data_IF_220141909843
#
_entry.id   IF_220141909843
#
_cell.length_a   1.000
_cell.length_b   1.000
_cell.length_c   1.000
_cell.angle_alpha   90.00
_cell.angle_beta   90.00
_cell.angle_gamma   90.00
#
_symmetry.space_group_name_H-M   'P 1'
#
loop_
_entity.id
_entity.type
_entity.pdbx_description
1 polymer ?
#
# COMPACT_ATOMS: atom_id res chain seq x y z
N UNK A 1 18.94 26.25 -3.15
CA UNK A 1 19.39 25.11 -1.91
C UNK A 1 18.93 23.82 -3.18
N UNK A 2 19.85 22.43 -3.21
CA UNK A 2 19.32 21.72 -3.97
C UNK A 2 19.06 20.41 -2.86
N UNK A 3 17.65 19.65 -2.76
CA UNK A 3 17.23 18.98 -1.61
C UNK A 3 17.35 17.56 -2.39
N UNK A 4 18.53 16.52 -1.62
CA UNK A 4 18.47 15.02 -2.53
C UNK A 4 18.21 14.08 -0.90
N UNK A 5 17.64 14.82 -0.23
CA UNK A 5 17.16 13.78 0.98
C UNK A 5 15.66 12.60 0.62
N UNK A 6 14.94 13.44 -0.10
CA UNK A 6 13.70 11.98 -0.40
C UNK A 6 13.28 13.24 -1.17
N UNK A 7 12.27 12.23 -1.66
CA UNK A 7 10.73 12.78 -2.94
C UNK A 7 9.70 13.41 -1.72
N UNK A 8 10.01 13.13 -0.66
CA UNK A 8 8.80 13.61 0.75
C UNK A 8 9.43 15.34 0.51
N UNK A 9 10.47 16.00 0.18
CA UNK A 9 10.65 17.29 0.26
C UNK A 9 9.63 18.50 -0.91
N UNK A 10 8.90 17.74 -1.82
CA UNK A 10 8.30 18.29 -2.97
C UNK A 10 7.23 19.35 -2.34
N UNK A 11 7.22 20.71 -2.98
CA UNK A 11 6.17 21.49 -2.98
C UNK A 11 5.20 21.44 -3.47
N UNK A 12 3.92 22.34 -3.12
CA UNK A 12 2.90 22.27 -4.21
C UNK A 12 3.36 23.26 -5.12
N UNK A 13 3.32 23.03 -6.60
CA UNK A 13 3.26 23.78 -7.61
C UNK A 13 2.13 24.92 -7.69
N UNK A 14 2.45 25.87 -8.74
CA UNK A 14 1.60 27.24 -8.51
C UNK A 14 0.08 26.63 -8.74
N UNK A 15 0.09 25.92 -9.83
CA UNK A 15 -1.11 25.36 -10.28
C UNK A 15 -2.26 24.37 -9.30
N UNK A 16 -1.41 23.73 -8.43
CA UNK A 16 -1.90 23.07 -7.08
C UNK A 16 -2.55 24.05 -5.91
N UNK A 17 -1.60 24.80 -5.84
CA UNK A 17 -1.95 25.72 -4.83
C UNK A 17 -3.32 26.82 -4.84
N UNK A 18 -2.99 27.05 -6.33
CA UNK A 18 -4.62 27.63 -6.83
C UNK A 18 -5.90 26.66 -6.75
N UNK A 19 -5.68 25.35 -7.00
CA UNK A 19 -6.59 24.37 -7.28
C UNK A 19 -7.29 24.00 -5.39
N UNK A 20 -6.09 24.21 -4.50
CA UNK A 20 -6.73 23.91 -3.02
C UNK A 20 -7.47 25.14 -2.75
N UNK A 21 -6.80 26.29 -2.95
CA UNK A 21 -7.73 27.62 -2.99
C UNK A 21 -8.92 27.83 -3.38
N UNK A 22 -9.32 27.06 -3.89
CA UNK A 22 -10.42 27.42 -5.31
C UNK A 22 -11.91 25.44 -5.46
N UNK A 23 -10.84 25.70 -4.59
CA UNK A 23 -12.00 23.92 -4.32
C UNK A 23 -12.81 24.07 -3.64
N UNK A 24 -13.86 23.32 -3.74
CA UNK A 24 -15.09 22.77 -3.25
C UNK A 24 -14.97 21.87 -2.10
N UNK A 25 -15.29 22.31 -1.42
CA UNK A 25 -15.41 21.31 0.24
C UNK A 25 -16.61 21.28 1.02
N UNK A 26 -16.61 20.39 2.18
CA UNK A 26 -18.02 19.82 2.84
C UNK A 26 -17.19 19.26 4.04
N UNK A 27 -18.39 18.67 4.93
CA UNK A 27 -17.71 17.40 6.25
C UNK A 27 -17.76 16.30 5.42
N UNK A 28 -16.71 15.92 5.73
CA UNK A 28 -16.29 14.34 4.75
C UNK A 28 -16.74 13.39 5.74
N UNK A 29 -17.17 13.78 7.36
CA UNK A 29 -17.70 12.48 8.00
C UNK A 29 -19.35 12.40 7.87
N UNK A 30 -19.88 13.37 7.56
CA UNK A 30 -21.42 13.85 7.63
C UNK A 30 -21.85 13.70 6.32
N UNK A 31 -21.50 14.45 4.99
CA UNK A 31 -22.34 14.69 4.05
C UNK A 31 -20.98 14.19 2.87
N UNK A 32 -19.99 13.66 2.87
CA UNK A 32 -18.75 13.59 1.74
C UNK A 32 -17.85 15.15 1.86
N UNK A 33 -17.21 14.97 1.49
CA UNK A 33 -16.28 16.13 1.16
C UNK A 33 -16.36 16.11 -0.84
N UNK A 34 -16.81 17.05 -1.72
CA UNK A 34 -17.07 16.90 -2.84
C UNK A 34 -15.84 16.67 -3.25
N UNK A 35 -14.70 16.95 -3.26
CA UNK A 35 -13.40 17.38 -3.78
C UNK A 35 -12.81 15.87 -3.34
N UNK A 36 -12.84 15.36 -1.92
CA UNK A 36 -12.23 14.02 -1.21
C UNK A 36 -12.98 13.25 -2.53
N UNK A 37 -13.87 12.93 -2.59
CA UNK A 37 -15.15 11.91 -3.70
C UNK A 37 -14.25 11.93 -4.53
N UNK A 38 -13.99 13.42 -5.44
CA UNK A 38 -13.83 13.23 -6.89
C UNK A 38 -12.11 12.28 -6.32
N UNK A 39 -11.09 12.73 -5.88
CA UNK A 39 -9.96 12.04 -5.54
C UNK A 39 -9.95 10.70 -5.32
N UNK A 40 -10.84 10.08 -4.62
CA UNK A 40 -11.16 8.76 -4.36
C UNK A 40 -11.70 7.97 -5.58
N UNK A 41 -12.64 8.72 -6.63
CA UNK A 41 -12.95 7.87 -7.62
C UNK A 41 -11.17 7.87 -8.45
N UNK A 42 -11.23 8.90 -8.67
CA UNK A 42 -10.08 9.17 -9.95
C UNK A 42 -9.19 8.41 -9.35
N UNK A 43 -8.72 7.97 -8.09
CA UNK A 43 -7.36 7.13 -7.88
C UNK A 43 -8.47 5.49 -7.78
N UNK A 44 -9.59 5.16 -7.17
CA UNK A 44 -10.02 3.75 -7.77
C UNK A 44 -9.93 3.85 -9.20
N UNK A 45 -10.72 4.54 -10.00
CA UNK A 45 -10.21 3.88 -11.24
C UNK A 45 -8.95 3.90 -11.86
N UNK A 46 -8.02 4.63 -11.67
CA UNK A 46 -6.10 5.19 -11.96
C UNK A 46 -5.43 3.62 -11.40
N UNK A 47 -6.41 2.77 -10.39
CA UNK A 47 -5.40 1.74 -9.48
C UNK A 47 -6.61 0.43 -10.27
N UNK A 48 -7.55 0.31 -10.68
CA UNK A 48 -8.26 -0.41 -11.19
C UNK A 48 -8.99 -1.52 -10.10
N UNK A 49 -9.45 -0.50 -9.15
CA UNK A 49 -10.16 -1.05 -7.60
C UNK A 49 -11.66 -0.38 -8.02
N UNK A 50 -12.46 -0.76 -7.09
CA UNK A 50 -13.82 -0.77 -7.18
C UNK A 50 -13.92 0.10 -6.30
N UNK A 51 -13.52 0.63 -5.27
CA UNK A 51 -13.48 2.28 -4.48
C UNK A 51 -11.99 2.33 -3.58
N UNK A 52 -12.02 3.83 -3.22
CA UNK A 52 -10.38 4.43 -2.48
C UNK A 52 -10.97 5.11 -1.47
N UNK A 53 -9.99 5.04 -0.66
CA UNK A 53 -10.39 6.34 1.00
C UNK A 53 -9.10 7.32 0.84
N UNK A 54 -9.45 8.39 0.98
CA UNK A 54 -7.86 9.29 1.59
C UNK A 54 -7.94 9.40 3.24
N UNK A 55 -6.33 9.09 3.43
CA UNK A 55 -5.78 9.19 4.22
C UNK A 55 -4.89 10.35 4.56
N UNK A 56 -4.20 10.76 5.42
CA UNK A 56 -3.30 11.74 6.03
C UNK A 56 -2.10 11.27 5.80
N UNK A 57 -1.72 10.53 5.77
CA UNK A 57 -0.78 9.68 5.40
C UNK A 57 -0.38 8.13 5.13
N UNK A 58 0.49 7.93 4.20
CA UNK A 58 0.61 6.47 3.86
C UNK A 58 0.79 5.43 5.04
N UNK A 59 1.29 5.61 5.85
CA UNK A 59 1.20 4.99 7.54
C UNK A 59 -0.06 4.43 7.98
N UNK A 60 -0.52 5.35 8.15
CA UNK A 60 -1.90 5.19 8.46
C UNK A 60 -3.26 4.24 7.50
N UNK A 61 -2.76 4.68 6.33
CA UNK A 61 -3.25 3.80 5.04
C UNK A 61 -2.94 2.02 5.41
N UNK A 62 -1.38 2.14 5.28
CA UNK A 62 -1.14 1.09 5.64
C UNK A 62 -1.50 0.27 6.57
N UNK A 63 -1.43 1.07 8.01
CA UNK A 63 -1.76 0.22 9.16
C UNK A 63 -3.29 -0.02 9.27
N UNK A 64 -4.02 0.40 8.33
CA UNK A 64 -5.93 0.55 8.07
C UNK A 64 -5.86 -0.82 7.35
N UNK A 65 -4.72 -1.30 6.32
CA UNK A 65 -5.04 -1.94 5.47
C UNK A 65 -4.63 -3.29 6.34
N UNK A 66 -3.39 -3.43 7.10
CA UNK A 66 -3.20 -4.30 7.95
C UNK A 66 -4.02 -4.70 8.89
N UNK A 67 -4.87 -3.42 9.61
CA UNK A 67 -5.84 -3.79 10.78
C UNK A 67 -7.01 -4.94 10.06
N UNK A 68 -7.46 -4.83 8.91
CA UNK A 68 -8.25 -5.39 8.32
C UNK A 68 -8.12 -6.79 7.48
N UNK A 69 -6.97 -6.89 7.25
CA UNK A 69 -6.47 -8.10 6.80
C UNK A 69 -5.90 -8.68 7.52
N UNK A 70 -5.10 -8.37 8.61
CA UNK A 70 -5.05 -8.99 10.05
C UNK A 70 -5.82 -9.43 10.88
N UNK A 71 -5.86 -10.25 11.52
CA UNK A 71 -6.49 -11.24 12.78
C UNK A 71 -5.33 -11.14 13.93
N UNK A 72 -5.89 -10.90 15.05
CA UNK A 72 -5.46 -10.60 16.39
C UNK A 72 -4.49 -12.54 16.88
N UNK A 73 -3.48 -12.13 16.81
CA UNK A 73 -2.48 -13.13 17.09
C UNK A 73 -2.35 -14.06 15.92
N UNK A 74 -2.62 -13.39 14.60
CA UNK A 74 -2.09 -14.09 13.39
C UNK A 74 -0.77 -13.51 13.01
N UNK A 75 0.07 -13.54 11.33
CA UNK A 75 0.96 -13.31 10.84
C UNK A 75 0.52 -13.00 9.96
N UNK A 76 1.64 -11.56 9.69
CA UNK A 76 1.88 -11.03 8.14
C UNK A 76 3.09 -11.42 7.50
N UNK A 77 3.04 -11.82 6.14
CA UNK A 77 4.22 -12.45 6.18
C UNK A 77 4.95 -10.93 4.50
N UNK A 78 6.03 -10.45 4.79
CA UNK A 78 6.88 -9.46 3.85
C UNK A 78 8.14 -9.27 4.02
N UNK A 79 8.92 -8.70 2.83
CA UNK A 79 10.01 -8.37 3.32
C UNK A 79 10.91 -8.28 4.55
N UNK A 80 11.68 -8.31 5.00
CA UNK A 80 12.32 -8.01 6.09
C UNK A 80 12.87 -6.61 6.45
N UNK A 81 13.25 -5.69 5.42
CA UNK A 81 13.74 -4.48 5.15
C UNK A 81 12.38 -3.53 4.30
N UNK A 82 10.96 -4.04 4.45
CA UNK A 82 9.86 -3.16 4.09
C UNK A 82 9.14 -1.98 5.09
N UNK A 83 8.85 -1.11 4.63
CA UNK A 83 8.66 -0.02 4.94
C UNK A 83 7.58 -0.01 6.27
N UNK A 84 6.84 -1.59 6.39
CA UNK A 84 5.82 -1.73 7.31
C UNK A 84 6.82 -2.04 8.67
N UNK A 85 7.91 -2.47 8.48
CA UNK A 85 8.79 -3.56 9.35
C UNK A 85 9.65 -1.99 9.96
N UNK A 86 10.35 -1.20 9.11
CA UNK A 86 11.50 -0.62 9.50
C UNK A 86 10.83 1.01 10.22
N UNK A 87 9.84 1.32 9.11
CA UNK A 87 9.24 2.74 9.55
C UNK A 87 7.85 3.28 9.90
N UNK A 88 7.17 2.24 10.51
CA UNK A 88 6.09 1.88 11.02
C UNK A 88 5.90 2.05 12.51
N UNK A 89 6.59 2.20 13.31
CA UNK A 89 6.88 1.88 14.75
C UNK A 89 6.41 1.36 15.40
N UNK A 90 6.52 -0.04 14.60
CA UNK A 90 6.06 -2.11 15.11
C UNK A 90 4.56 -1.34 14.89
N UNK A 91 3.37 -1.11 14.37
CA UNK A 91 2.24 -1.03 13.99
C UNK A 91 1.69 -1.89 13.93
N UNK A 92 2.37 -3.31 12.98
CA UNK A 92 1.84 -4.20 12.72
C UNK A 92 1.27 -5.38 13.84
N UNK A 93 2.34 -4.91 15.42
CA UNK A 93 1.75 -5.89 16.50
C UNK A 93 1.27 -4.74 17.34
N UNK A 94 1.72 -3.62 17.50
CA UNK A 94 1.26 -2.35 18.16
C UNK A 94 -0.64 -2.24 18.43
N UNK A 95 -0.82 -2.61 16.77
CA UNK A 95 -2.30 -1.95 16.29
C UNK A 95 -2.79 -3.76 16.16
N UNK A 96 -2.83 -3.91 14.88
CA UNK A 96 -3.08 -5.29 14.79
C UNK A 96 -3.26 -6.40 15.00
N UNK A 97 -2.29 -6.55 16.45
CA UNK A 97 -2.23 -7.63 17.14
C UNK A 97 -1.51 -8.64 16.03
N UNK A 98 -0.80 -8.55 15.38
CA UNK A 98 -0.25 -9.56 14.35
C UNK A 98 1.12 -9.80 14.40
N UNK A 99 1.52 -10.72 14.58
CA UNK A 99 3.73 -10.89 14.81
C UNK A 99 4.11 -10.54 12.99
N UNK A 100 5.08 -10.61 12.93
CA UNK A 100 5.46 -10.28 11.24
C UNK A 100 6.60 -11.79 11.44
N UNK A 101 6.36 -12.11 10.06
CA UNK A 101 6.79 -12.88 9.47
C UNK A 101 7.96 -12.65 8.64
N UNK A 102 9.43 -12.07 8.49
CA UNK A 102 10.23 -11.21 7.69
C UNK A 102 10.93 -12.24 6.95
N UNK A 103 10.71 -12.00 5.26
CA UNK A 103 11.38 -12.46 4.58
C UNK A 103 12.61 -11.42 3.96
N UNK A 104 13.91 -11.95 4.03
CA UNK A 104 14.59 -10.97 3.93
C UNK A 104 15.17 -11.26 2.34
N UNK A 105 16.04 -10.72 1.64
CA UNK A 105 15.78 -10.32 0.50
C UNK A 105 17.09 -9.83 0.08
N UNK A 106 18.01 -9.97 -0.63
CA UNK A 106 19.10 -9.20 -1.67
C UNK A 106 18.58 -7.79 -1.80
N UNK A 107 18.03 -7.77 -2.76
CA UNK A 107 17.62 -6.77 -3.48
C UNK A 107 16.00 -6.35 -3.21
N UNK A 108 15.23 -6.38 -2.67
CA UNK A 108 14.35 -6.21 -2.03
C UNK A 108 12.90 -6.21 -3.04
N UNK A 109 13.32 -7.73 -3.95
CA UNK A 109 13.07 -8.29 -4.93
C UNK A 109 12.04 -9.66 -3.71
N UNK A 110 10.60 -9.44 -3.84
CA UNK A 110 9.96 -10.62 -3.18
C UNK A 110 10.00 -11.37 -4.37
N UNK A 111 9.85 -12.52 -3.94
CA UNK A 111 9.28 -13.86 -4.69
C UNK A 111 8.61 -14.74 -4.33
N UNK A 112 7.28 -15.33 -5.29
CA UNK A 112 6.43 -16.81 -4.78
C UNK A 112 7.71 -17.57 -3.96
N UNK A 113 8.66 -17.86 -4.85
CA UNK A 113 9.26 -19.07 -4.15
C UNK A 113 9.74 -18.84 -2.68
N UNK A 114 10.22 -17.35 -2.69
CA UNK A 114 10.69 -17.11 -1.22
C UNK A 114 9.47 -17.22 -0.41
N UNK A 115 8.09 -16.59 -0.55
CA UNK A 115 7.15 -16.77 -0.05
C UNK A 115 6.52 -18.69 0.18
N UNK A 116 6.72 -19.21 -0.25
CA UNK A 116 6.31 -20.53 -0.58
C UNK A 116 7.78 -21.48 0.71
N UNK A 117 8.48 -20.67 0.65
CA UNK A 117 9.69 -21.68 1.77
C UNK A 117 9.40 -20.94 3.07
N UNK A 118 8.98 -19.75 3.17
CA UNK A 118 8.49 -19.18 4.13
C UNK A 118 7.42 -19.22 5.32
N UNK A 119 6.48 -19.98 4.58
CA UNK A 119 5.02 -20.11 4.29
C UNK A 119 5.25 -21.04 5.65
N UNK A 120 4.51 -21.18 7.12
CA UNK A 120 4.32 -21.90 7.98
C UNK A 120 3.72 -23.28 7.60
N UNK A 121 3.94 -24.27 7.92
CA UNK A 121 3.27 -25.40 8.32
C UNK A 121 1.57 -25.41 8.98
N UNK A 122 0.61 -25.81 8.87
CA UNK A 122 -0.07 -25.99 9.30
C UNK A 122 0.01 -26.42 10.63
N UNK A 123 0.27 -25.80 11.58
CA UNK A 123 0.01 -26.30 13.72
C UNK A 123 -0.56 -25.76 14.33
N UNK A 124 -1.34 -25.99 15.36
CA UNK A 124 -2.13 -25.39 16.29
C UNK A 124 -1.02 -24.90 17.32
N UNK A 125 0.26 -24.82 17.29
CA UNK A 125 1.35 -24.35 17.90
C UNK A 125 2.00 -23.49 17.14
N UNK A 126 1.50 -22.86 15.74
CA UNK A 126 2.15 -21.66 14.82
C UNK A 126 1.56 -21.15 14.63
N UNK A 127 1.00 -19.77 14.70
CA UNK A 127 0.27 -18.78 14.22
C UNK A 127 -0.07 -19.41 12.79
N UNK A 128 -1.35 -18.64 12.68
CA UNK A 128 -1.79 -18.38 11.36
C UNK A 128 -1.30 -17.53 10.63
N UNK A 129 -1.14 -17.81 9.39
CA UNK A 129 -0.71 -16.51 8.27
C UNK A 129 -1.94 -16.12 7.86
N UNK A 130 -2.30 -14.84 7.81
CA UNK A 130 -3.89 -14.46 7.72
C UNK A 130 -4.06 -13.33 6.53
N UNK A 131 -2.53 -12.53 5.96
CA UNK A 131 -1.97 -11.60 5.04
C UNK A 131 -0.92 -11.53 4.51
N UNK A 132 -0.68 -11.26 3.31
CA UNK A 132 0.88 -10.65 2.75
C UNK A 132 0.77 -9.40 2.37
N UNK A 133 2.15 -8.34 2.74
CA UNK A 133 2.32 -7.44 2.30
C UNK A 133 3.81 -7.47 1.41
N UNK A 134 3.59 -6.57 0.24
CA UNK A 134 4.41 -6.38 -0.66
C UNK A 134 4.96 -4.72 -0.77
N UNK A 135 6.05 -4.42 -1.35
CA UNK A 135 6.12 -3.29 -1.19
C UNK A 135 6.62 -2.92 -2.72
N UNK A 136 6.37 -1.86 -3.44
CA UNK A 136 6.35 -1.78 -4.88
C UNK A 136 6.09 0.03 -5.32
N UNK A 137 7.59 0.27 -5.34
CA UNK A 137 8.74 0.49 -5.27
C UNK A 137 9.44 0.29 -4.09
N UNK A 138 10.79 -0.32 -3.81
CA UNK A 138 11.19 -1.33 -2.34
C UNK A 138 12.10 -0.16 -2.40
N UNK A 139 11.89 0.59 -1.20
CA UNK A 139 12.22 2.02 -0.49
C UNK A 139 13.78 1.24 0.06
N UNK A 140 13.77 0.56 1.14
CA UNK A 140 15.47 0.14 1.23
C UNK A 140 16.44 -0.39 0.66
N UNK A 141 15.86 -0.94 -0.81
CA UNK A 141 16.73 -1.80 -1.85
C UNK A 141 16.97 -0.53 -2.96
N UNK A 142 16.85 0.82 -2.43
CA UNK A 142 16.79 1.87 -3.53
C UNK A 142 15.56 2.43 -4.67
N UNK A 143 14.66 1.96 -4.15
CA UNK A 143 13.84 2.29 -4.50
C UNK A 143 13.28 1.38 -6.40
N UNK A 144 14.08 0.01 -5.32
CA UNK A 144 14.16 -1.31 -6.63
C UNK A 144 12.24 -1.50 -7.25
N UNK A 145 12.44 -1.98 -8.61
CA UNK A 145 10.74 -2.13 -8.92
C UNK A 145 10.61 -3.43 -9.37
N UNK A 146 9.56 -3.66 -8.78
CA UNK A 146 9.25 -5.50 -8.79
C UNK A 146 8.66 -5.89 -10.21
N UNK A 147 9.60 -6.71 -11.00
CA UNK A 147 9.33 -6.99 -12.19
C UNK A 147 7.35 -7.65 -12.28
N UNK A 148 6.94 -7.14 -13.28
CA UNK A 148 5.82 -7.81 -13.63
C UNK A 148 5.15 -9.06 -13.48
N UNK A 149 5.99 -9.91 -13.75
CA UNK A 149 5.56 -11.84 -13.71
C UNK A 149 5.85 -11.91 -12.20
N UNK A 150 7.30 -11.30 -11.41
CA UNK A 150 7.02 -11.64 -10.60
C UNK A 150 5.93 -11.51 -9.25
N UNK A 151 5.70 -10.20 -9.71
CA UNK A 151 4.24 -9.77 -9.05
C UNK A 151 2.76 -11.01 -9.06
N UNK A 152 2.78 -11.23 -10.03
CA UNK A 152 2.00 -12.00 -10.84
C UNK A 152 1.92 -13.41 -10.23
N UNK A 153 3.00 -14.00 -9.89
CA UNK A 153 3.43 -15.43 -9.14
C UNK A 153 2.59 -15.29 -7.75
N UNK A 154 3.14 -13.84 -6.93
CA UNK A 154 2.60 -13.63 -6.08
C UNK A 154 1.38 -13.81 -5.49
N UNK A 155 0.88 -13.00 -6.50
CA UNK A 155 -1.12 -12.69 -6.62
C UNK A 155 -1.29 -14.28 -6.55
N UNK A 156 -0.91 -14.88 -7.91
CA UNK A 156 -1.35 -16.36 -7.64
C UNK A 156 -1.04 -16.97 -6.67
N UNK A 157 -0.07 -17.05 -6.36
CA UNK A 157 0.32 -17.95 -4.92
C UNK A 157 -0.61 -17.31 -3.48
N UNK A 158 -1.04 -16.10 -3.48
CA UNK A 158 -2.26 -15.31 -2.41
C UNK A 158 -3.62 -15.55 -2.67
N UNK A 159 -3.76 -16.10 -3.75
CA UNK A 159 -5.22 -16.66 -4.31
C UNK A 159 -5.20 -18.28 -3.98
N UNK A 160 -4.38 -18.87 -4.34
CA UNK A 160 -3.70 -20.48 -4.22
C UNK A 160 -4.06 -20.71 -2.98
N UNK A 161 -3.64 -20.42 -2.10
CA UNK A 161 -3.20 -19.89 -0.54
C UNK A 161 -5.00 -19.18 0.30
N UNK A 162 -5.39 -18.67 -0.22
CA UNK A 162 -7.09 -18.07 0.16
C UNK A 162 -6.47 -16.47 1.15
N UNK A 163 -5.61 -15.94 1.44
CA UNK A 163 -4.96 -15.25 1.78
C UNK A 163 -5.10 -13.87 1.07
N UNK A 164 -5.07 -12.86 2.19
CA UNK A 164 -5.36 -11.11 1.64
C UNK A 164 -3.50 -10.43 1.21
N UNK A 165 -3.72 -9.91 0.14
CA UNK A 165 -2.51 -9.50 -0.52
C UNK A 165 -2.66 -7.87 -0.80
N UNK A 166 -1.70 -7.22 0.51
CA UNK A 166 -1.59 -5.93 0.49
C UNK A 166 -0.04 -5.70 -0.22
N UNK A 167 -0.32 -4.46 -0.83
CA UNK A 167 0.63 -3.52 -2.12
C UNK A 167 0.69 -2.39 -1.00
N UNK A 168 2.10 -2.45 -0.54
CA UNK A 168 2.32 -0.74 -0.42
C UNK A 168 2.88 -0.09 -1.50
N UNK A 169 1.98 0.68 -1.89
CA UNK A 169 1.92 1.04 -3.57
C UNK A 169 2.80 2.77 -3.11
N UNK A 170 3.57 2.92 -1.99
CA UNK A 170 4.22 4.85 -1.92
C UNK A 170 3.98 4.93 -3.14
N UNK A 171 4.69 4.68 -3.88
CA UNK A 171 5.59 5.02 -5.22
C UNK A 171 5.27 4.21 -6.71
N UNK A 172 3.79 3.23 -6.65
CA UNK A 172 3.70 2.60 -7.58
C UNK A 172 3.26 3.60 -8.70
N UNK A 173 3.31 5.12 -9.05
CA UNK A 173 3.33 5.15 -10.24
C UNK A 173 4.98 5.52 -10.53
N UNK A 174 5.65 5.69 -9.93
CA UNK A 174 7.02 5.04 -10.52
C UNK A 174 7.07 4.04 -11.37
N UNK A 175 7.12 2.85 -10.62
CA UNK A 175 7.18 1.57 -11.13
C UNK A 175 5.97 1.07 -12.14
N UNK A 176 5.12 2.25 -12.43
CA UNK A 176 4.23 2.04 -13.45
C UNK A 176 4.65 2.45 -14.58
N UNK A 177 5.71 3.40 -14.33
CA UNK A 177 6.24 4.58 -15.22
C UNK A 177 7.42 3.47 -15.69
N UNK A 178 8.46 3.23 -14.74
CA UNK A 178 9.57 2.14 -14.97
C UNK A 178 9.33 1.29 -16.00
N UNK A 179 8.07 0.76 -15.69
CA UNK A 179 7.66 -0.77 -16.85
C UNK A 179 6.85 -0.35 -18.33
N UNK A 180 6.52 0.88 -18.15
CA UNK A 180 5.83 1.33 -19.89
C UNK A 180 4.43 0.86 -19.12
N UNK A 181 3.93 0.49 -18.02
CA UNK A 181 2.53 0.12 -17.58
C UNK A 181 1.44 0.69 -17.23
N UNK A 182 0.25 0.75 -17.15
CA UNK A 182 -0.69 1.36 -16.23
C UNK A 182 -0.71 1.19 -15.17
N UNK A 183 -0.47 2.02 -13.81
CA UNK A 183 -0.95 1.55 -12.42
C UNK A 183 -1.48 0.06 -12.04
N UNK A 184 -3.01 0.37 -12.86
CA UNK A 184 -4.06 -0.77 -12.63
C UNK A 184 -3.31 -2.24 -12.99
N UNK A 185 -2.54 -2.07 -14.14
CA UNK A 185 -1.55 -3.09 -14.37
C UNK A 185 -0.28 -3.87 -12.79
N UNK A 186 0.16 -2.87 -12.49
CA UNK A 186 1.06 -2.76 -11.82
C UNK A 186 0.37 -3.48 -10.53
N UNK A 187 -0.47 -3.25 -10.07
CA UNK A 187 -1.53 -3.36 -8.47
C UNK A 187 -2.50 -4.49 -8.96
N UNK A 188 -2.85 -4.78 -10.42
CA UNK A 188 -3.46 -6.06 -10.08
C UNK A 188 -3.63 -7.57 -9.70
N UNK A 189 -5.12 -7.60 -9.00
CA UNK A 189 -4.75 -8.54 -7.89
C UNK A 189 -4.55 -8.57 -6.56
N UNK A 190 -3.91 -7.17 -6.04
CA UNK A 190 -4.19 -7.28 -5.03
C UNK A 190 -4.83 -7.07 -4.47
N UNK A 191 -5.55 -7.29 -3.28
CA UNK A 191 -6.80 -7.34 -2.17
C UNK A 191 -6.76 -5.28 -1.53
N UNK A 192 -5.57 -4.87 -1.80
CA UNK A 192 -5.86 -3.62 -1.57
C UNK A 192 -4.66 -2.95 -1.87
N UNK A 193 -4.52 -1.59 -1.99
CA UNK A 193 -3.11 -1.15 -2.70
C UNK A 193 -3.47 0.86 -2.17
N UNK A 194 -2.47 0.51 -0.92
CA UNK A 194 -1.77 1.99 -1.16
C UNK A 194 -0.92 2.75 -1.48
N UNK A 195 -1.50 3.58 -2.18
CA UNK A 195 -0.89 4.99 -2.63
C UNK A 195 0.26 6.22 -2.33
N UNK A 196 0.55 6.84 -2.43
CA UNK A 196 1.04 8.21 -1.82
C UNK A 196 0.98 9.20 -2.63
N UNK A 197 0.59 10.22 -1.97
CA UNK A 197 0.15 11.50 -3.18
C UNK A 197 1.48 12.38 -2.71
N UNK A 198 1.92 12.82 -1.63
CA UNK A 198 2.71 13.51 -1.01
C UNK A 198 4.42 13.12 -1.03
N UNK A 199 4.71 12.74 -2.37
CA UNK A 199 6.42 12.30 -2.59
C UNK A 199 6.20 12.55 -3.95
N UNK A 200 7.12 12.07 -4.78
CA UNK A 200 7.05 12.48 -6.38
C UNK A 200 5.74 12.86 -7.17
N UNK A 201 4.70 12.74 -6.63
CA UNK A 201 3.63 13.61 -7.42
C UNK A 201 3.42 14.95 -6.59
N UNK A 202 3.78 15.48 -5.75
CA UNK A 202 4.07 16.80 -5.51
C UNK A 202 3.53 17.03 -4.57
N UNK A 203 2.16 16.12 -4.23
CA UNK A 203 1.23 17.12 -3.11
C UNK A 203 1.66 17.35 -1.79
N UNK A 204 1.00 17.97 -1.14
CA UNK A 204 1.55 18.57 0.36
C UNK A 204 1.34 17.55 1.24
N UNK A 205 0.65 16.70 1.33
CA UNK A 205 -0.23 15.54 2.21
C UNK A 205 -1.16 14.60 1.72
N UNK A 206 -1.47 13.37 2.60
CA UNK A 206 -1.86 12.58 1.85
C UNK A 206 -1.65 11.78 1.40
N UNK A 207 -2.51 10.19 1.23
CA UNK A 207 -2.03 8.89 0.11
C UNK A 207 -3.74 8.57 0.19
N UNK A 208 -3.71 7.12 -0.63
CA UNK A 208 -5.09 6.91 -0.54
C UNK A 208 -4.65 5.29 -0.72
N UNK A 209 -6.26 4.26 0.29
CA UNK A 209 -6.10 2.76 0.11
C UNK A 209 -7.23 2.26 -0.65
N UNK A 210 -6.88 1.98 -1.57
CA UNK A 210 -8.10 1.24 -2.87
C UNK A 210 -7.50 -0.30 -2.74
N UNK A 211 -9.30 -0.32 -2.88
CA UNK A 211 -9.79 -1.84 -2.95
C UNK A 211 -11.10 -2.18 -3.47
N UNK A 212 -11.65 -3.57 -3.09
CA UNK A 212 -12.98 -3.74 -3.05
C UNK A 212 -14.27 -2.51 -2.30
N UNK A 213 -15.52 -2.47 -3.06
CA UNK A 213 -16.01 -1.53 -2.06
C UNK A 213 -16.02 -1.91 -0.88
N UNK A 214 -16.85 -2.84 -0.47
CA UNK A 214 -16.95 -3.70 1.11
C UNK A 214 -15.38 -3.27 1.50
N UNK A 215 -14.56 -3.97 1.43
CA UNK A 215 -13.01 -3.46 2.21
C UNK A 215 -12.42 -1.95 2.34
N UNK A 216 -13.50 -1.01 1.49
CA UNK A 216 -13.23 0.32 1.74
C UNK A 216 -14.22 0.94 2.81
N UNK A 217 -14.97 0.42 2.59
CA UNK A 217 -16.61 0.86 3.58
C UNK A 217 -16.42 0.13 4.83
N UNK A 218 -15.24 -0.80 5.12
CA UNK A 218 -14.78 -1.03 6.50
C UNK A 218 -13.62 -0.70 6.88
N UNK A 219 -12.98 0.08 5.88
CA UNK A 219 -11.79 0.79 6.17
C UNK A 219 -12.14 2.53 6.62
N UNK A 220 -13.84 3.10 6.34
CA UNK A 220 -13.96 4.46 6.54
C UNK A 220 -14.72 3.54 8.35
N UNK A 221 -14.88 3.15 8.57
CA UNK A 221 -15.41 2.86 9.86
C UNK A 221 -14.59 2.67 10.88
#
# INVERSE_FOLDING_TARGET
>A
MIDLRSDTVTRPSAGMRRAMAEAEVGDDVLDGDPTTRRLEERIAELIGCEAALFFPSGVQANQTAIWLHAERGTEVLLEATAHLVLYEMAGIAGLAGAQIRPVRTPDGVLTAALLREAWPAASPHVPRLSALAVENTHNAAGGRVMPLPVWEEIVALATERGVRLHLDGARVWHAAVAQDLAPAQVARGASSVMVSLSKGLGCPVGSCLAGSAAFIGAARE
#
